data_IF_139576719606
#
_entry.id   IF_139576719606
#
_cell.length_a   1.000
_cell.length_b   1.000
_cell.length_c   1.000
_cell.angle_alpha   90.00
_cell.angle_beta   90.00
_cell.angle_gamma   90.00
#
_symmetry.space_group_name_H-M   'P 1'
#
loop_
_entity.id
_entity.type
_entity.pdbx_description
1 polymer ?
#
# COMPACT_ATOMS: atom_id res chain seq x y z
N UNK A 1 -13.16 -34.78 -29.71
CA UNK A 1 -12.63 -34.39 -28.91
C UNK A 1 -12.57 -32.67 -28.87
N UNK A 2 -13.53 -32.17 -27.81
CA UNK A 2 -14.29 -30.86 -27.90
C UNK A 2 -13.00 -29.87 -27.40
N UNK A 3 -12.69 -29.51 -27.93
CA UNK A 3 -11.47 -28.22 -27.05
C UNK A 3 -12.82 -27.21 -26.95
N UNK A 4 -12.98 -27.40 -25.71
CA UNK A 4 -14.48 -25.86 -25.25
C UNK A 4 -13.56 -25.06 -24.20
N UNK A 5 -13.53 -23.51 -25.17
CA UNK A 5 -13.03 -22.28 -25.12
C UNK A 5 -13.38 -21.73 -23.32
N UNK A 6 -12.65 -22.03 -22.48
CA UNK A 6 -13.07 -21.23 -21.64
C UNK A 6 -13.02 -19.76 -21.46
N UNK A 7 -14.07 -19.27 -21.65
CA UNK A 7 -14.61 -18.09 -21.65
C UNK A 7 -14.42 -17.90 -20.31
N UNK A 8 -13.22 -16.96 -19.71
CA UNK A 8 -13.42 -16.18 -18.50
C UNK A 8 -14.92 -15.78 -18.27
N UNK A 9 -15.59 -16.23 -17.38
CA UNK A 9 -16.47 -15.57 -16.51
C UNK A 9 -16.18 -14.30 -15.29
N UNK A 10 -15.80 -13.51 -16.20
CA UNK A 10 -15.37 -12.11 -15.47
C UNK A 10 -16.41 -12.16 -14.39
N UNK A 11 -16.59 -12.54 -13.13
CA UNK A 11 -17.79 -12.74 -11.97
C UNK A 11 -17.58 -11.57 -11.70
N UNK A 12 -18.60 -10.45 -12.24
CA UNK A 12 -18.59 -9.06 -11.71
C UNK A 12 -18.93 -8.76 -10.77
N UNK A 13 -17.77 -8.81 -9.43
CA UNK A 13 -18.24 -9.34 -8.12
C UNK A 13 -18.45 -8.18 -7.16
N UNK A 14 -19.58 -8.65 -6.32
CA UNK A 14 -20.45 -8.56 -5.57
C UNK A 14 -20.15 -7.79 -4.36
N UNK A 15 -19.80 -6.65 -3.56
CA UNK A 15 -19.29 -5.58 -3.10
C UNK A 15 -19.08 -6.05 -1.93
N UNK A 16 -19.54 -7.42 -1.32
CA UNK A 16 -19.06 -8.07 -0.40
C UNK A 16 -17.78 -8.91 -0.21
N UNK A 17 -17.54 -8.78 -1.65
CA UNK A 17 -15.75 -8.91 -2.04
C UNK A 17 -14.80 -8.14 -1.61
N UNK A 18 -14.75 -6.52 -1.34
CA UNK A 18 -14.41 -5.70 -1.07
C UNK A 18 -14.06 -5.65 0.17
N UNK A 19 -14.93 -5.23 1.13
CA UNK A 19 -14.39 -6.14 2.50
C UNK A 19 -14.12 -6.93 3.29
N UNK A 20 -13.38 -8.03 2.54
CA UNK A 20 -12.94 -8.83 2.97
C UNK A 20 -11.41 -9.61 2.37
N UNK A 21 -11.04 -8.25 1.45
CA UNK A 21 -9.83 -8.61 0.66
C UNK A 21 -8.70 -9.20 1.70
N UNK A 22 -8.09 -8.02 2.95
CA UNK A 22 -7.20 -8.37 3.58
C UNK A 22 -7.54 -9.85 4.53
N UNK A 23 -8.45 -10.10 4.40
CA UNK A 23 -8.60 -12.01 5.05
C UNK A 23 -8.38 -13.03 3.93
N UNK A 24 -8.59 -12.30 2.64
CA UNK A 24 -8.43 -13.17 1.24
C UNK A 24 -6.94 -13.35 0.75
N UNK A 25 -6.18 -12.20 1.16
CA UNK A 25 -5.18 -12.20 0.87
C UNK A 25 -3.57 -13.76 1.34
N UNK A 26 -4.29 -13.74 2.78
CA UNK A 26 -3.34 -14.95 3.00
C UNK A 26 -4.25 -16.28 2.84
N UNK A 27 -5.04 -16.60 2.14
CA UNK A 27 -6.05 -17.62 1.63
C UNK A 27 -4.96 -18.40 0.53
N UNK A 28 -4.85 -19.88 1.00
CA UNK A 28 -3.65 -20.75 -0.05
C UNK A 28 -4.88 -20.99 -1.13
N UNK A 29 -5.86 -20.13 -1.51
CA UNK A 29 -6.91 -20.51 -2.33
C UNK A 29 -6.47 -20.11 -3.80
N UNK A 30 -5.77 -19.42 -3.55
CA UNK A 30 -5.48 -18.26 -5.18
C UNK A 30 -4.36 -18.65 -5.64
N UNK A 31 -3.74 -20.08 -6.82
CA UNK A 31 -2.44 -20.10 -6.99
C UNK A 31 -1.87 -19.24 -8.07
N UNK A 32 -2.47 -18.06 -8.43
CA UNK A 32 -2.21 -16.91 -8.85
C UNK A 32 -1.71 -16.11 -8.44
N UNK A 33 -1.47 -15.70 -6.79
CA UNK A 33 -1.53 -15.06 -5.96
C UNK A 33 -0.06 -15.66 -5.33
N UNK A 34 0.07 -16.58 -5.05
CA UNK A 34 1.21 -17.74 -4.76
C UNK A 34 2.30 -17.92 -5.63
N UNK A 35 1.75 -17.72 -6.97
CA UNK A 35 3.00 -18.08 -7.87
C UNK A 35 3.27 -16.63 -8.61
N UNK A 36 2.87 -15.58 -8.19
CA UNK A 36 3.68 -14.44 -8.82
C UNK A 36 3.80 -13.47 -7.60
N UNK A 37 4.28 -14.39 -6.59
CA UNK A 37 4.46 -13.46 -5.47
C UNK A 37 3.95 -12.32 -5.09
N UNK A 38 2.73 -11.84 -5.17
CA UNK A 38 1.77 -11.03 -5.29
C UNK A 38 1.78 -10.43 -3.62
N UNK A 39 1.64 -11.09 -2.56
CA UNK A 39 2.36 -10.89 -1.30
C UNK A 39 3.35 -9.97 -0.63
N UNK A 40 3.63 -9.11 -0.53
CA UNK A 40 4.55 -8.78 -0.07
C UNK A 40 4.81 -8.11 1.61
N UNK A 41 5.90 -8.58 2.18
CA UNK A 41 5.92 -8.00 3.27
C UNK A 41 6.60 -6.65 3.55
N UNK A 42 6.11 -5.80 3.80
CA UNK A 42 6.99 -4.49 4.68
C UNK A 42 6.93 -4.03 5.70
N UNK A 43 7.90 -4.13 6.91
CA UNK A 43 7.55 -3.89 8.21
C UNK A 43 7.07 -2.44 8.60
N UNK A 44 6.09 -2.21 8.77
CA UNK A 44 5.16 -0.97 9.66
C UNK A 44 5.65 -1.11 11.27
N UNK A 45 6.15 0.56 11.46
CA UNK A 45 5.96 0.70 12.46
C UNK A 45 4.68 0.53 13.58
N UNK A 46 3.76 0.11 13.03
CA UNK A 46 2.68 -0.13 13.79
C UNK A 46 2.31 -1.98 14.04
N UNK A 47 2.85 -2.33 12.88
CA UNK A 47 2.94 -3.78 12.61
C UNK A 47 4.06 -4.10 12.05
N UNK A 48 5.19 -4.93 12.85
CA UNK A 48 6.04 -5.52 12.24
C UNK A 48 6.17 -6.83 10.93
N UNK A 49 4.76 -7.22 10.75
CA UNK A 49 4.92 -8.17 9.54
C UNK A 49 3.19 -7.46 8.92
N UNK A 50 3.37 -6.21 8.58
CA UNK A 50 2.65 -5.69 7.70
C UNK A 50 2.34 -6.29 6.76
N UNK A 51 1.20 -6.85 5.99
CA UNK A 51 1.25 -7.68 4.44
C UNK A 51 0.67 -6.62 3.54
N UNK A 52 0.60 -6.67 1.85
CA UNK A 52 0.22 -5.65 1.41
C UNK A 52 0.33 -6.51 -0.07
N UNK A 53 -0.50 -5.76 -0.97
CA UNK A 53 -0.77 -6.58 -2.26
C UNK A 53 0.12 -5.55 -3.02
N UNK A 54 1.36 -6.35 -3.71
CA UNK A 54 2.13 -5.41 -4.77
C UNK A 54 1.82 -5.46 -6.04
N UNK A 55 2.48 -4.78 -6.74
CA UNK A 55 2.07 -4.46 -8.04
C UNK A 55 1.88 -5.87 -8.58
N UNK A 56 1.29 -5.91 -10.05
CA UNK A 56 0.75 -7.57 -10.70
C UNK A 56 1.60 -7.15 -11.82
N UNK A 57 2.12 -5.75 -12.11
CA UNK A 57 3.42 -6.10 -13.44
C UNK A 57 4.70 -6.22 -13.06
N UNK A 58 5.21 -6.83 -13.33
CA UNK A 58 6.73 -7.36 -13.09
C UNK A 58 7.64 -6.76 -14.17
N UNK A 59 8.56 -5.89 -14.01
CA UNK A 59 8.93 -5.41 -15.10
C UNK A 59 10.53 -5.86 -15.14
N UNK A 60 11.40 -6.50 -16.07
CA UNK A 60 12.70 -6.99 -16.00
C UNK A 60 13.67 -6.03 -15.87
N UNK A 61 13.58 -4.75 -16.76
CA UNK A 61 14.88 -4.24 -16.41
C UNK A 61 14.36 -2.71 -15.57
N UNK A 62 13.17 -2.79 -14.95
CA UNK A 62 13.40 -1.86 -13.62
C UNK A 62 12.12 -2.51 -12.48
N UNK A 63 12.61 -3.76 -11.64
CA UNK A 63 11.66 -4.14 -10.89
C UNK A 63 11.52 -3.35 -9.64
N UNK A 64 10.09 -3.33 -9.04
CA UNK A 64 9.44 -2.76 -8.53
C UNK A 64 9.75 -3.35 -7.11
N UNK A 65 10.25 -2.16 -6.10
CA UNK A 65 10.52 -2.02 -4.97
C UNK A 65 10.49 -1.54 -4.37
N UNK A 66 9.97 -2.06 -2.44
CA UNK A 66 8.99 -1.46 -1.93
C UNK A 66 9.53 -1.72 -0.39
N UNK A 67 10.20 0.12 -0.45
CA UNK A 67 11.16 0.31 0.25
C UNK A 67 10.35 0.92 1.58
N UNK A 68 9.69 1.34 1.48
CA UNK A 68 8.86 2.01 2.68
C UNK A 68 7.32 1.44 2.79
N UNK A 69 7.24 1.51 3.98
CA UNK A 69 5.79 0.82 4.66
C UNK A 69 5.04 2.58 4.43
N UNK A 70 3.86 2.20 4.36
CA UNK A 70 2.60 3.30 4.38
C UNK A 70 3.18 4.50 5.21
N UNK A 71 3.08 5.95 5.02
CA UNK A 71 3.47 7.07 6.41
C UNK A 71 2.33 7.01 7.17
N UNK A 72 3.24 7.33 8.67
CA UNK A 72 1.96 7.48 9.79
C UNK A 72 1.60 8.82 9.36
N UNK A 73 0.10 8.93 9.96
CA UNK A 73 -0.29 10.40 9.90
C UNK A 73 0.53 11.47 10.59
N UNK A 74 0.63 12.14 9.12
CA UNK A 74 1.56 13.34 9.46
C UNK A 74 3.33 13.37 9.80
N UNK A 75 3.57 11.86 8.88
CA UNK A 75 4.77 11.43 9.36
C UNK A 75 6.06 12.73 8.28
N UNK A 76 5.96 12.78 7.20
CA UNK A 76 6.44 13.46 5.91
C UNK A 76 5.65 15.42 6.19
N UNK A 77 5.19 15.82 7.09
CA UNK A 77 4.76 16.91 7.16
C UNK A 77 5.87 18.19 7.06
N UNK A 78 6.97 18.21 8.53
CA UNK A 78 8.09 18.78 8.46
C UNK A 78 8.56 18.51 7.24
N UNK A 79 9.17 17.56 6.80
CA UNK A 79 10.16 17.10 5.71
C UNK A 79 9.72 18.16 4.44
N UNK A 80 8.37 17.94 4.14
CA UNK A 80 7.86 18.51 2.59
C UNK A 80 7.63 19.97 3.15
N UNK A 81 7.12 20.44 3.88
CA UNK A 81 6.87 21.98 4.52
C UNK A 81 8.50 22.67 4.53
N UNK A 82 9.12 22.15 4.98
CA UNK A 82 10.47 22.82 5.18
C UNK A 82 11.18 23.38 3.74
N UNK A 83 10.56 22.44 2.57
CA UNK A 83 11.09 22.96 1.55
C UNK A 83 10.27 24.66 1.07
N UNK A 84 9.42 24.77 1.57
CA UNK A 84 8.80 26.13 1.28
C UNK A 84 8.47 27.19 2.45
N UNK A 85 9.11 26.73 3.66
CA UNK A 85 8.55 27.47 4.97
C UNK A 85 9.95 26.99 5.97
N UNK A 86 9.92 28.42 6.89
CA UNK A 86 11.02 28.57 7.59
C UNK A 86 10.37 27.96 9.35
N UNK A 87 11.93 27.59 9.88
CA UNK A 87 11.36 26.99 10.94
C UNK A 87 10.86 27.32 12.04
N UNK A 88 10.16 28.70 11.79
CA UNK A 88 9.30 29.79 12.92
C UNK A 88 8.05 29.74 12.22
N UNK A 89 7.79 29.79 10.93
CA UNK A 89 6.48 29.67 10.50
C UNK A 89 5.68 28.25 10.46
N UNK A 90 6.35 27.27 10.44
CA UNK A 90 6.40 25.95 10.78
C UNK A 90 5.49 26.05 12.69
N UNK A 91 6.49 26.38 13.20
CA UNK A 91 6.13 26.28 14.64
C UNK A 91 4.71 27.63 15.09
N UNK A 92 4.57 28.24 14.24
CA UNK A 92 3.44 28.81 14.03
C UNK A 92 2.02 28.09 13.26
N UNK A 93 2.21 27.20 12.59
CA UNK A 93 1.59 27.02 12.33
C UNK A 93 1.08 25.72 12.87
N UNK A 94 1.63 24.88 13.61
CA UNK A 94 1.56 24.06 14.67
C UNK A 94 0.80 24.55 15.78
N UNK A 95 1.61 25.73 16.10
CA UNK A 95 0.98 26.23 17.60
C UNK A 95 -0.58 26.49 17.20
N UNK A 96 -1.09 26.69 15.99
CA UNK A 96 -2.53 27.29 15.52
C UNK A 96 -3.45 26.10 15.38
N UNK A 97 -2.94 24.70 15.41
CA UNK A 97 -2.96 23.27 15.15
C UNK A 97 -3.75 23.10 13.43
N UNK A 98 -2.94 24.04 12.66
CA UNK A 98 -3.06 23.75 11.20
C UNK A 98 -2.46 22.50 10.68
N UNK A 99 -1.31 22.20 11.03
CA UNK A 99 -0.63 21.07 11.13
C UNK A 99 -0.01 19.79 11.92
N UNK A 100 -0.50 19.12 11.60
CA UNK A 100 0.09 17.79 12.72
C UNK A 100 1.73 17.45 12.54
N UNK A 101 2.12 16.85 13.39
CA UNK A 101 3.79 16.16 13.00
C UNK A 101 4.58 16.57 14.04
N UNK A 102 5.88 15.67 14.01
CA UNK A 102 6.86 15.92 15.21
C UNK A 102 7.55 16.86 13.80
N UNK A 103 7.81 18.36 14.20
CA UNK A 103 8.98 19.19 13.90
C UNK A 103 10.30 18.80 14.59
N UNK A 104 10.87 18.27 13.35
CA UNK A 104 12.39 17.86 13.74
C UNK A 104 13.23 19.42 14.74
#
# INVERSE_FOLDING_TARGET
MEKRLVIAQIELGNLNKILNYHRKIHSPVRPQIVHRNLVVNIPHRLNEKFQTIGSPIKLSDTPVEYHHAPPELGEHTAQILSRFKTVEELAKLKEKGIIDGKIA
#
